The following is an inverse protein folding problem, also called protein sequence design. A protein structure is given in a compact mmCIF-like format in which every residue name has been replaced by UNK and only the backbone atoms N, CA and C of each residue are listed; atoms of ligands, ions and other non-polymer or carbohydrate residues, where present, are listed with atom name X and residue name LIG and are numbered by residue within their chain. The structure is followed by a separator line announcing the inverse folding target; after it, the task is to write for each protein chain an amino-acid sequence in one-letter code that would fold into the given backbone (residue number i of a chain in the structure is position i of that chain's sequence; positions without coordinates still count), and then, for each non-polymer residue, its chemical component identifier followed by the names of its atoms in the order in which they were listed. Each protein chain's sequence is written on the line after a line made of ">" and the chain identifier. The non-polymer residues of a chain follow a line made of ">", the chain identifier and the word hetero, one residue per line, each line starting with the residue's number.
data_IF_446548792375
#
_entry.id   IF_446548792375
#
_cell.length_a   1.000
_cell.length_b   1.000
_cell.length_c   1.000
_cell.angle_alpha   90.00
_cell.angle_beta   90.00
_cell.angle_gamma   90.00
#
_symmetry.space_group_name_H-M   'P 1'
#
loop_
_entity.id
_entity.type
_entity.pdbx_description
1 polymer ?
#
# COMPACT_ATOMS: atom_id res chain seq x y z
N UNK A 1 -21.23 9.69 -23.99
CA UNK A 1 -20.16 9.30 -22.61
C UNK A 1 -20.52 7.88 -22.62
N UNK A 2 -19.55 6.98 -21.84
CA UNK A 2 -20.05 5.55 -21.34
C UNK A 2 -20.94 5.91 -20.39
N UNK A 3 -21.50 4.82 -20.52
CA UNK A 3 -22.70 4.24 -18.94
C UNK A 3 -22.74 3.79 -18.59
N UNK A 4 -21.68 3.10 -18.35
CA UNK A 4 -21.25 2.00 -17.13
C UNK A 4 -20.66 2.51 -16.37
N UNK A 5 -20.06 3.84 -16.33
CA UNK A 5 -19.89 4.66 -15.30
C UNK A 5 -20.74 5.78 -14.56
N UNK A 6 -21.43 5.88 -13.63
CA UNK A 6 -22.05 6.69 -13.38
C UNK A 6 -21.40 7.84 -12.71
N UNK A 7 -21.15 7.79 -11.77
CA UNK A 7 -20.18 8.93 -11.07
C UNK A 7 -21.26 9.59 -10.44
N UNK A 8 -21.72 9.42 -9.40
CA UNK A 8 -23.19 9.27 -8.63
C UNK A 8 -22.44 10.85 -7.96
N UNK A 9 -21.74 11.06 -7.30
CA UNK A 9 -21.20 12.18 -6.80
C UNK A 9 -20.33 13.22 -8.08
N UNK A 10 -19.33 12.50 -8.45
CA UNK A 10 -18.44 13.31 -9.13
C UNK A 10 -18.37 12.27 -10.50
N UNK A 11 -18.37 12.80 -11.79
CA UNK A 11 -18.32 12.30 -13.13
C UNK A 11 -16.92 13.16 -13.86
N UNK A 12 -15.95 12.08 -14.16
CA UNK A 12 -14.65 12.81 -15.02
C UNK A 12 -14.65 11.71 -16.37
N UNK A 13 -15.50 12.86 -17.45
CA UNK A 13 -15.26 12.62 -18.21
C UNK A 13 -14.21 12.39 -19.22
N UNK A 14 -13.57 11.43 -20.05
CA UNK A 14 -12.51 11.44 -20.82
C UNK A 14 -12.58 10.50 -22.10
N UNK A 15 -11.74 10.84 -22.82
CA UNK A 15 -11.50 9.95 -23.87
C UNK A 15 -9.70 9.88 -24.56
N UNK A 16 -10.22 8.22 -25.51
CA UNK A 16 -8.55 7.95 -25.99
C UNK A 16 -7.99 8.96 -26.40
N UNK A 17 -6.47 9.34 -26.03
CA UNK A 17 -5.91 10.27 -26.84
C UNK A 17 -5.70 9.99 -28.36
N UNK A 18 -6.10 8.83 -28.89
CA UNK A 18 -6.51 8.40 -30.08
C UNK A 18 -7.41 9.75 -31.41
N UNK A 19 -8.39 10.30 -30.34
CA UNK A 19 -9.56 10.87 -31.20
C UNK A 19 -9.29 12.56 -30.67
N UNK A 20 -8.54 13.08 -31.88
CA UNK A 20 -8.03 14.25 -31.35
C UNK A 20 -9.39 15.32 -31.14
N UNK A 21 -10.38 15.13 -31.48
CA UNK A 21 -11.49 15.80 -31.34
C UNK A 21 -11.88 16.24 -30.13
N UNK A 22 -11.14 15.24 -28.70
CA UNK A 22 -11.48 15.39 -27.48
C UNK A 22 -10.36 15.68 -26.79
N UNK A 23 -11.16 16.05 -25.50
CA UNK A 23 -9.61 16.13 -24.68
C UNK A 23 -9.98 15.64 -23.27
N UNK A 24 -9.22 14.64 -22.40
CA UNK A 24 -9.56 13.85 -21.44
C UNK A 24 -9.57 14.86 -20.21
N UNK A 25 -10.50 14.78 -19.48
CA UNK A 25 -11.51 14.96 -18.41
C UNK A 25 -9.73 15.13 -16.99
N UNK A 26 -9.90 15.94 -16.45
CA UNK A 26 -8.71 15.75 -15.57
C UNK A 26 -9.41 15.85 -13.85
N UNK A 27 -9.42 15.33 -12.96
CA UNK A 27 -9.61 15.60 -11.58
C UNK A 27 -8.13 15.39 -10.69
N UNK A 28 -8.51 16.81 -9.94
CA UNK A 28 -7.20 16.45 -9.25
C UNK A 28 -7.75 16.85 -7.98
N UNK A 29 -6.95 15.97 -7.27
CA UNK A 29 -8.02 16.22 -5.78
C UNK A 29 -6.98 16.44 -4.15
N UNK A 30 -6.96 16.91 -3.58
CA UNK A 30 -6.62 16.90 -2.59
C UNK A 30 -6.96 16.86 -1.18
N UNK A 31 -6.27 16.45 0.47
CA UNK A 31 -7.21 16.66 1.36
C UNK A 31 -8.73 15.92 1.51
N UNK A 32 -9.06 14.94 0.77
CA UNK A 32 -10.71 14.29 0.42
C UNK A 32 -10.59 13.34 1.31
N UNK A 33 -12.08 13.43 1.97
CA UNK A 33 -12.52 12.04 2.31
C UNK A 33 -14.01 11.19 1.31
N UNK A 34 -13.92 10.28 0.94
CA UNK A 34 -14.51 9.71 0.06
C UNK A 34 -15.34 8.45 0.60
N UNK A 35 -16.28 8.87 1.29
CA UNK A 35 -17.17 7.85 2.47
C UNK A 35 -18.61 7.59 2.27
N UNK A 36 -19.02 6.24 2.66
CA UNK A 36 -20.88 6.50 2.36
C UNK A 36 -21.31 6.75 1.53
N UNK A 37 -20.62 6.32 0.11
CA UNK A 37 -20.98 6.05 -1.04
C UNK A 37 -21.49 5.03 -1.32
N UNK A 38 -22.83 4.74 -2.59
CA UNK A 38 -22.96 3.66 -2.72
C UNK A 38 -23.18 3.73 -4.09
N UNK A 39 -22.88 2.21 -5.17
CA UNK A 39 -22.88 1.61 -6.25
C UNK A 39 -23.63 0.95 -6.26
N UNK A 40 -24.57 0.20 -7.25
CA UNK A 40 -25.30 -0.91 -7.38
C UNK A 40 -24.13 -1.74 -7.48
N UNK A 41 -23.06 -1.86 -8.63
CA UNK A 41 -22.10 -3.04 -8.78
C UNK A 41 -20.86 -2.54 -8.49
N UNK A 42 -20.11 -2.25 -8.54
CA UNK A 42 -18.81 -2.18 -8.06
C UNK A 42 -17.91 -0.37 -8.02
N UNK A 43 -17.24 -0.31 -7.41
CA UNK A 43 -16.56 1.03 -6.97
C UNK A 43 -16.94 1.93 -6.49
N UNK A 44 -18.27 1.87 -4.95
CA UNK A 44 -18.72 2.31 -4.57
C UNK A 44 -17.87 3.79 -3.99
N UNK A 45 -16.40 3.97 -3.88
CA UNK A 45 -16.27 5.43 -3.22
C UNK A 45 -15.55 5.69 -5.24
N UNK A 46 -14.81 4.89 -5.63
CA UNK A 46 -14.32 5.01 -7.04
C UNK A 46 -14.38 4.17 -8.04
N UNK A 47 -14.94 4.45 -9.42
CA UNK A 47 -14.92 3.58 -10.87
C UNK A 47 -14.30 4.25 -11.71
N UNK A 48 -13.55 3.61 -12.35
CA UNK A 48 -12.63 3.80 -13.81
C UNK A 48 -12.67 3.04 -14.95
N UNK A 49 -13.53 3.58 -15.96
CA UNK A 49 -12.99 3.14 -16.91
C UNK A 49 -11.87 2.46 -17.62
N UNK A 50 -12.01 1.75 -19.07
CA UNK A 50 -10.12 1.23 -19.65
C UNK A 50 -9.19 2.22 -20.00
N UNK A 51 -9.77 3.56 -20.25
CA UNK A 51 -8.67 4.83 -20.62
C UNK A 51 -8.59 5.52 -19.40
N UNK A 52 -8.97 5.07 -18.55
CA UNK A 52 -8.51 6.11 -17.51
C UNK A 52 -7.11 5.93 -17.21
N UNK A 53 -6.54 7.12 -16.19
CA UNK A 53 -5.45 7.17 -15.78
C UNK A 53 -6.03 7.52 -13.78
N UNK A 54 -5.26 6.40 -12.73
CA UNK A 54 -5.33 6.82 -11.76
C UNK A 54 -4.16 6.62 -10.83
N UNK A 55 -3.92 7.88 -10.08
CA UNK A 55 -3.23 7.64 -9.47
C UNK A 55 -3.28 8.34 -7.92
N UNK A 56 -3.38 7.48 -6.80
CA UNK A 56 -4.02 7.89 -5.44
C UNK A 56 -2.34 8.12 -4.58
N UNK A 57 -1.76 8.93 -4.46
CA UNK A 57 -0.91 9.44 -3.65
C UNK A 57 -1.36 10.01 -1.98
N UNK A 58 -0.62 9.28 -0.84
CA UNK A 58 -0.45 9.95 0.53
C UNK A 58 -0.70 11.50 0.67
N UNK A 59 0.64 12.06 0.65
CA UNK A 59 0.38 13.25 0.80
C UNK A 59 -0.25 14.16 0.25
N UNK A 60 -0.87 14.97 1.12
CA UNK A 60 -2.73 15.77 0.75
C UNK A 60 -3.28 14.94 0.09
N UNK A 61 -3.42 13.72 0.35
CA UNK A 61 -4.18 12.65 -0.51
C UNK A 61 -5.63 12.49 -0.02
N UNK A 62 -6.03 11.20 0.05
CA UNK A 62 -7.28 11.15 0.33
C UNK A 62 -7.43 9.69 1.11
N UNK A 63 -8.78 9.96 1.91
CA UNK A 63 -9.27 8.10 2.62
C UNK A 63 -10.25 7.70 1.72
N UNK A 64 -10.52 6.37 1.63
CA UNK A 64 -11.52 5.72 0.43
C UNK A 64 -11.68 4.46 1.85
N UNK A 65 -13.27 4.80 2.52
CA UNK A 65 -13.38 4.20 3.63
C UNK A 65 -15.53 3.72 3.19
N UNK A 66 -15.55 2.79 4.03
CA UNK A 66 -17.13 2.40 4.32
C UNK A 66 -18.05 3.19 3.19
N UNK A 67 -17.35 2.80 2.00
CA UNK A 67 -18.63 3.02 0.73
C UNK A 67 -19.09 1.24 0.47
N UNK A 68 -19.93 1.21 -0.73
CA UNK A 68 -21.16 0.11 -0.51
C UNK A 68 -21.25 -0.19 -2.12
N UNK A 69 -20.69 -1.50 -2.62
CA UNK A 69 -21.10 -1.92 -3.30
C UNK A 69 -21.30 -3.48 -3.74
N UNK A 70 -21.45 -3.94 -4.60
CA UNK A 70 -21.45 -5.47 -4.62
C UNK A 70 -20.12 -6.44 -4.39
N UNK A 71 -19.39 -5.35 -5.43
CA UNK A 71 -17.63 -5.62 -5.41
C UNK A 71 -17.21 -4.29 -5.43
N UNK A 72 -15.80 -4.74 -4.99
CA UNK A 72 -14.53 -3.35 -4.83
C UNK A 72 -15.33 -2.57 -4.32
N UNK A 73 -15.68 -2.40 -2.92
CA UNK A 73 -16.44 -0.86 -2.48
C UNK A 73 -15.79 0.15 -2.58
N UNK A 74 -14.11 0.14 -2.70
CA UNK A 74 -13.51 1.44 -2.19
C UNK A 74 -13.31 1.96 -3.88
N UNK A 75 -12.82 0.75 -4.45
CA UNK A 75 -11.72 1.24 -5.58
C UNK A 75 -11.95 0.19 -6.68
N UNK A 76 -12.39 0.40 -7.77
CA UNK A 76 -12.60 -0.50 -9.35
C UNK A 76 -12.12 0.44 -10.81
N UNK A 77 -10.86 -0.44 -10.79
CA UNK A 77 -10.61 0.03 -11.80
C UNK A 77 -10.78 -1.44 -13.40
N UNK A 78 -11.49 -0.93 -14.44
CA UNK A 78 -11.32 -1.90 -15.55
C UNK A 78 -10.55 -1.78 -16.46
N UNK A 79 -10.19 -2.81 -17.02
CA UNK A 79 -9.46 -2.64 -18.53
C UNK A 79 -10.33 -3.30 -19.59
N UNK A 80 -10.60 -3.17 -20.68
CA UNK A 80 -11.54 -3.67 -21.68
C UNK A 80 -11.41 -3.43 -22.85
N UNK A 81 -11.59 -4.45 -23.70
CA UNK A 81 -11.89 -4.29 -25.04
C UNK A 81 -13.38 -3.63 -25.71
N UNK A 82 -14.55 -3.56 -24.74
CA UNK A 82 -15.83 -3.88 -25.17
C UNK A 82 -16.38 -2.06 -25.45
N UNK A 83 -15.92 -1.16 -25.39
CA UNK A 83 -16.26 0.52 -24.72
C UNK A 83 -15.65 0.90 -25.88
N UNK A 84 -15.55 0.65 -26.88
CA UNK A 84 -15.37 1.76 -28.25
C UNK A 84 -14.16 2.56 -27.92
N UNK A 85 -14.31 3.92 -28.16
CA UNK A 85 -13.71 5.27 -27.62
C UNK A 85 -12.79 5.05 -25.96
N UNK A 86 -13.88 4.31 -25.23
CA UNK A 86 -13.77 3.48 -23.61
C UNK A 86 -12.68 2.93 -23.79
N UNK A 87 -12.21 2.52 -24.71
CA UNK A 87 -11.67 0.49 -24.08
C UNK A 87 -10.08 0.95 -24.34
N UNK A 88 -9.24 0.16 -23.48
CA UNK A 88 -8.57 0.13 -22.91
C UNK A 88 -7.82 -0.15 -21.85
N UNK A 89 -5.93 -0.69 -21.50
CA UNK A 89 -5.64 -0.75 -21.11
C UNK A 89 -4.99 -0.23 -19.41
N UNK A 90 -5.88 0.57 -18.73
CA UNK A 90 -5.38 1.23 -17.24
C UNK A 90 -4.37 1.46 -16.39
N UNK A 91 -3.76 2.20 -16.50
CA UNK A 91 -2.55 2.54 -15.41
C UNK A 91 -3.50 3.01 -14.35
N UNK A 92 -2.39 2.19 -12.95
CA UNK A 92 -2.99 2.89 -12.24
C UNK A 92 -1.75 2.71 -10.77
N UNK A 93 -1.53 3.43 -9.87
CA UNK A 93 -0.57 4.12 -8.65
C UNK A 93 -1.36 4.40 -7.87
N UNK A 94 -1.87 2.88 -6.96
CA UNK A 94 -2.50 3.27 -5.36
C UNK A 94 -1.52 3.13 -4.45
N UNK A 95 -1.55 4.59 -3.31
CA UNK A 95 -1.38 4.05 -2.24
C UNK A 95 -1.41 3.13 -1.08
N UNK A 96 -0.81 2.72 -0.24
CA UNK A 96 -1.13 1.87 0.74
C UNK A 96 -1.99 2.30 2.01
N UNK A 97 -1.64 3.83 2.07
CA UNK A 97 -1.44 4.28 3.32
C UNK A 97 -2.87 5.87 3.18
N UNK A 98 -4.01 5.63 3.64
CA UNK A 98 -5.10 6.78 3.12
C UNK A 98 -4.72 7.98 4.48
N UNK A 99 -5.46 9.44 3.46
CA UNK A 99 -5.01 10.65 4.32
C UNK A 99 -5.00 10.45 5.75
N UNK A 100 -4.25 10.87 6.09
CA UNK A 100 -3.96 10.76 8.07
C UNK A 100 -2.83 9.38 7.80
N UNK A 101 -2.68 8.68 6.90
CA UNK A 101 -1.49 8.05 7.70
C UNK A 101 -1.91 6.24 7.34
N UNK A 102 -3.30 6.41 7.73
CA UNK A 102 -3.54 4.92 8.49
C UNK A 102 -3.78 4.24 7.09
N UNK A 103 -2.85 2.64 7.45
CA UNK A 103 -3.26 1.64 6.45
C UNK A 103 -4.23 1.53 6.51
N UNK A 104 -4.56 1.15 4.39
CA UNK A 104 -5.69 0.75 4.30
C UNK A 104 -5.75 -1.00 4.08
N UNK A 105 -4.94 -1.72 4.44
CA UNK A 105 -5.12 -3.03 4.60
C UNK A 105 -5.71 -3.70 3.14
N UNK A 106 -5.44 -3.09 2.03
CA UNK A 106 -6.32 -3.35 0.63
C UNK A 106 -6.55 -4.28 0.86
N UNK A 107 -7.90 -4.86 0.37
CA UNK A 107 -8.47 -6.39 -0.05
C UNK A 107 -9.21 -6.50 -1.41
N UNK A 108 -9.28 -7.61 -1.94
CA UNK A 108 -9.50 -8.28 -2.74
C UNK A 108 -10.98 -8.82 -2.85
N UNK A 109 -11.91 -8.89 -3.61
CA UNK A 109 -13.34 -9.17 -3.43
C UNK A 109 -13.69 -10.36 -2.49
N UNK A 110 -12.17 -11.38 -2.42
CA UNK A 110 -13.07 -12.60 -1.70
C UNK A 110 -12.20 -12.12 -0.33
N UNK A 111 -11.87 -10.83 0.02
CA UNK A 111 -11.34 -10.75 1.65
C UNK A 111 -9.87 -11.42 1.82
N UNK A 112 -9.08 -11.00 0.52
CA UNK A 112 -7.66 -11.53 1.11
C UNK A 112 -7.01 -10.37 0.60
N UNK A 113 -5.80 -10.06 1.72
CA UNK A 113 -4.96 -9.15 2.00
C UNK A 113 -4.23 -8.88 0.35
N UNK A 114 -4.38 -7.69 -0.39
CA UNK A 114 -3.47 -7.19 -1.45
C UNK A 114 -2.04 -7.13 -1.31
N UNK A 115 -1.02 -8.14 -2.19
CA UNK A 115 0.33 -7.47 -1.81
C UNK A 115 0.38 -6.34 -2.15
N UNK A 116 1.87 -5.86 -2.06
CA UNK A 116 1.80 -4.24 -2.27
C UNK A 116 2.48 -3.60 -3.17
N UNK A 117 3.24 -4.95 -4.20
CA UNK A 117 3.52 -4.72 -5.34
C UNK A 117 1.83 -4.97 -6.62
N UNK A 118 0.91 -5.28 -6.27
CA UNK A 118 -0.63 -5.23 -6.71
C UNK A 118 -1.02 -3.93 -6.92
N UNK A 119 -0.39 -2.54 -6.39
CA UNK A 119 -0.89 -1.34 -6.24
C UNK A 119 -0.49 -0.39 -7.16
N UNK A 120 0.71 -1.23 -7.63
CA UNK A 120 0.61 -0.12 -9.17
C UNK A 120 1.10 -1.35 -10.50
N UNK A 121 0.17 -0.25 -11.20
CA UNK A 121 0.96 -1.40 -13.21
C UNK A 121 -0.27 -0.77 -13.98
N UNK A 122 0.01 -1.79 -15.11
CA UNK A 122 -0.87 -1.61 -16.15
C UNK A 122 -2.13 -2.61 -15.88
N UNK A 123 -3.17 -2.71 -16.40
CA UNK A 123 -4.47 -3.81 -16.59
C UNK A 123 -4.12 -4.20 -17.99
N UNK A 124 -4.60 -5.15 -18.19
CA UNK A 124 -4.48 -5.28 -19.99
C UNK A 124 -5.86 -5.98 -20.22
N UNK A 125 -6.66 -5.77 -20.85
CA UNK A 125 -8.05 -6.05 -21.57
C UNK A 125 -8.40 -6.94 -21.95
N UNK A 126 -6.72 -7.65 -22.88
CA UNK A 126 -6.62 -8.83 -23.29
C UNK A 126 -6.72 -9.94 -22.41
N UNK A 127 -6.75 -9.71 -21.02
CA UNK A 127 -6.94 -10.87 -19.84
C UNK A 127 -8.06 -10.51 -19.21
N UNK A 128 -8.93 -9.93 -19.41
CA UNK A 128 -10.52 -9.43 -19.06
C UNK A 128 -9.98 -8.60 -17.54
N UNK A 129 -8.85 -7.99 -17.66
CA UNK A 129 -8.18 -7.94 -15.98
C UNK A 129 -8.71 -6.77 -15.34
N UNK A 130 -9.38 -6.27 -13.98
CA UNK A 130 -9.55 -5.54 -13.14
C UNK A 130 -8.91 -5.45 -12.56
N UNK A 131 -9.19 -4.34 -11.42
CA UNK A 131 -8.65 -3.36 -9.90
C UNK A 131 -9.78 -3.66 -9.25
N UNK A 132 -9.80 -4.73 -8.01
CA UNK A 132 -10.88 -4.41 -6.99
C UNK A 132 -10.41 -4.09 -5.68
N UNK A 133 -11.14 -2.86 -5.01
CA UNK A 133 -10.24 -2.89 -3.36
C UNK A 133 -11.37 -2.66 -2.74
N UNK A 134 -10.64 -2.90 -1.26
CA UNK A 134 -12.16 -2.63 -0.14
C UNK A 134 -10.92 -2.82 0.92
N UNK A 135 -11.65 -2.06 1.87
CA UNK A 135 -10.52 -1.93 3.45
C UNK A 135 -11.78 -2.23 4.14
N UNK A 136 -11.26 -2.93 5.87
CA UNK A 136 -12.04 -2.83 7.05
C UNK A 136 -12.08 -1.59 7.45
N UNK A 137 -11.38 -0.85 7.13
CA UNK A 137 -11.73 0.58 8.01
C UNK A 137 -13.13 1.19 7.26
N UNK A 138 -13.83 1.49 8.64
CA UNK A 138 -15.03 2.14 8.40
C UNK A 138 -15.07 3.67 8.90
N UNK A 139 -14.08 3.36 9.46
CA UNK A 139 -13.95 5.29 10.15
C UNK A 139 -12.06 5.73 10.35
N UNK A 140 -11.64 6.98 9.91
CA UNK A 140 -10.72 7.05 10.51
C UNK A 140 -10.62 8.89 10.86
N UNK A 141 -10.38 8.61 12.49
CA UNK A 141 -9.96 10.17 12.83
C UNK A 141 -9.04 11.75 12.31
N UNK A 142 -7.77 10.96 11.79
CA UNK A 142 -7.23 11.65 10.99
C UNK A 142 -7.33 12.55 9.93
N UNK A 143 -7.58 11.23 9.23
CA UNK A 143 -8.92 11.38 7.90
C UNK A 143 -9.78 12.38 7.77
N UNK A 144 -10.63 12.18 8.85
CA UNK A 144 -11.63 13.28 9.08
C UNK A 144 -11.29 14.78 9.60
N UNK A 145 -10.05 14.97 10.23
CA UNK A 145 -9.53 16.04 10.56
C UNK A 145 -8.76 16.89 9.91
N UNK A 146 -8.24 15.94 8.60
CA UNK A 146 -7.36 16.32 7.98
C UNK A 146 -8.12 16.83 6.25
N UNK A 147 -9.51 16.11 6.18
CA UNK A 147 -10.22 16.77 5.29
C UNK A 147 -10.64 17.94 5.05
N UNK A 148 -10.68 18.20 3.92
CA UNK A 148 -11.15 19.91 3.27
C UNK A 148 -12.62 19.65 2.13
N UNK A 149 -12.37 18.49 1.63
CA UNK A 149 -13.38 17.95 0.85
C UNK A 149 -14.13 16.56 1.25
N UNK A 150 -15.46 16.72 1.53
CA UNK A 150 -16.18 15.35 2.02
C UNK A 150 -16.94 14.45 0.53
N UNK A 151 -16.54 13.87 -0.09
CA UNK A 151 -18.11 13.00 -1.28
C UNK A 151 -17.87 11.87 -0.82
N UNK A 152 -19.60 12.32 0.26
CA UNK A 152 -20.25 11.63 0.55
C UNK A 152 -21.96 11.35 0.39
N UNK A 153 -22.92 10.32 0.99
CA UNK A 153 -24.22 9.75 0.59
C UNK A 153 -24.64 9.98 -0.67
N UNK A 154 -23.67 9.49 -1.36
CA UNK A 154 -23.81 9.54 -3.17
C UNK A 154 -24.42 8.51 -3.82
N UNK A 155 -24.98 7.87 -4.34
CA UNK A 155 -25.60 7.07 -5.12
C UNK A 155 -25.43 6.48 -6.91
N UNK A 156 -24.65 5.69 -7.04
CA UNK A 156 -25.27 5.19 -8.88
C UNK A 156 -25.94 4.04 -8.78
N UNK A 157 -26.34 4.01 -10.23
CA UNK A 157 -27.15 3.02 -9.88
C UNK A 157 -26.19 1.93 -10.78
N UNK A 158 -24.72 2.49 -11.82
CA UNK A 158 -24.04 1.63 -11.87
C UNK A 158 -22.89 1.24 -11.46
N UNK A 159 -21.60 1.90 -11.91
CA UNK A 159 -20.42 1.99 -10.91
C UNK A 159 -19.93 3.39 -10.40
N UNK A 160 -18.78 3.32 -9.25
CA UNK A 160 -18.36 4.67 -8.81
C UNK A 160 -19.37 5.86 -8.44
N UNK A 161 -19.77 4.98 -7.13
CA UNK A 161 -21.01 5.78 -5.93
C UNK A 161 -20.60 7.38 -5.75
N UNK A 162 -19.25 7.52 -5.25
CA UNK A 162 -18.71 8.98 -4.96
C UNK A 162 -17.73 9.13 -6.12
N UNK A 163 -16.87 8.28 -7.31
CA UNK A 163 -16.31 9.05 -8.31
C UNK A 163 -16.93 8.34 -9.54
N UNK A 164 -16.70 8.54 -10.52
CA UNK A 164 -17.15 7.29 -11.87
C UNK A 164 -16.04 8.55 -12.87
N UNK A 165 -14.78 7.91 -13.21
CA UNK A 165 -14.48 8.17 -14.45
C UNK A 165 -13.86 7.39 -15.61
N UNK A 166 -13.87 7.94 -17.02
CA UNK A 166 -13.50 8.15 -17.93
C UNK A 166 -12.29 8.99 -18.20
N UNK A 167 -11.92 9.79 -17.30
CA UNK A 167 -10.48 10.20 -17.52
C UNK A 167 -9.85 10.45 -16.51
N UNK A 168 -8.90 11.41 -16.49
CA UNK A 168 -7.28 10.88 -15.63
C UNK A 168 -8.16 11.48 -14.36
N UNK A 169 -7.82 10.48 -13.04
CA UNK A 169 -7.76 10.89 -11.68
C UNK A 169 -6.68 10.98 -10.83
N UNK A 170 -6.22 12.03 -10.13
CA UNK A 170 -4.87 12.73 -9.53
C UNK A 170 -5.78 12.67 -8.52
N UNK A 171 -5.29 11.91 -7.25
CA UNK A 171 -5.54 12.14 -5.66
C UNK A 171 -3.93 12.20 -4.92
N UNK A 172 -3.84 13.59 -3.83
CA UNK A 172 -2.62 13.90 -3.67
C UNK A 172 -1.56 14.15 -4.09
N UNK A 173 -0.27 14.42 -3.60
CA UNK A 173 1.05 14.71 -4.34
C UNK A 173 2.02 13.37 -4.94
N UNK A 174 2.62 13.41 -5.38
CA UNK A 174 3.72 12.17 -5.53
C UNK A 174 5.16 12.95 -5.12
N UNK A 175 5.49 11.99 -3.36
CA UNK A 175 6.67 12.24 -2.87
C UNK A 175 6.86 11.02 -2.31
N UNK A 176 7.89 10.19 -2.89
CA UNK A 176 7.48 8.74 -3.01
C UNK A 176 9.44 7.92 -2.73
N UNK A 177 9.51 7.19 -2.08
CA UNK A 177 10.41 6.53 -2.07
C UNK A 177 10.43 4.99 -2.12
N UNK A 178 11.28 4.29 -2.14
CA UNK A 178 11.61 3.00 -2.39
C UNK A 178 11.99 1.94 -1.18
N UNK A 179 11.82 0.78 -0.48
CA UNK A 179 12.46 0.21 -0.25
C UNK A 179 13.20 -1.41 -0.40
N UNK A 180 14.69 -1.55 -0.73
CA UNK A 180 15.08 -2.55 -0.74
C UNK A 180 14.98 -3.21 -0.19
N UNK A 181 14.81 -4.91 -0.24
CA UNK A 181 15.49 -5.93 0.13
C UNK A 181 16.02 -7.07 -0.52
N UNK A 182 17.17 -7.37 -0.04
CA UNK A 182 17.50 -8.78 -0.04
C UNK A 182 17.70 -9.92 0.65
N UNK A 183 17.73 -11.04 0.52
CA UNK A 183 17.43 -12.20 1.37
C UNK A 183 18.36 -12.88 1.29
N UNK A 184 19.09 -13.89 2.74
CA UNK A 184 20.12 -14.09 2.00
C UNK A 184 19.86 -15.95 2.95
N UNK A 185 20.73 -16.90 2.65
CA UNK A 185 20.51 -17.87 3.30
C UNK A 185 21.99 -18.24 4.11
N UNK A 186 22.14 -18.43 5.36
CA UNK A 186 23.43 -18.57 6.26
C UNK A 186 23.64 -20.25 6.17
N UNK A 187 22.62 -21.22 6.12
CA UNK A 187 21.86 -22.42 6.08
C UNK A 187 21.26 -23.24 5.26
N UNK A 188 21.36 -24.41 4.71
CA UNK A 188 20.30 -24.72 3.96
C UNK A 188 19.73 -25.82 4.78
N UNK A 189 18.12 -26.42 5.04
CA UNK A 189 17.66 -27.29 5.36
C UNK A 189 17.85 -28.30 4.37
N UNK A 190 17.93 -29.66 5.14
CA UNK A 190 17.89 -30.76 4.11
C UNK A 190 16.99 -31.16 3.03
N UNK A 191 15.61 -30.25 3.62
CA UNK A 191 14.52 -30.29 3.01
C UNK A 191 14.93 -29.40 1.42
N UNK A 192 15.68 -28.37 1.56
CA UNK A 192 16.16 -27.36 0.70
C UNK A 192 15.22 -25.99 1.45
N UNK A 193 16.14 -24.66 0.43
CA UNK A 193 14.94 -23.80 0.43
C UNK A 193 13.63 -23.44 0.17
N UNK A 194 12.38 -22.66 1.03
CA UNK A 194 11.19 -22.62 0.93
C UNK A 194 11.46 -21.89 -1.26
N UNK A 195 10.45 -22.51 -1.69
CA UNK A 195 9.81 -21.70 -2.90
C UNK A 195 9.82 -20.19 -2.89
N UNK A 196 8.94 -19.96 -1.82
CA UNK A 196 9.09 -18.31 -1.81
C UNK A 196 8.82 -17.91 -0.27
N UNK A 197 9.12 -16.54 0.32
CA UNK A 197 8.56 -16.23 1.60
C UNK A 197 7.91 -14.82 1.18
N UNK A 198 7.57 -14.38 2.68
CA UNK A 198 6.38 -13.44 3.08
C UNK A 198 7.33 -12.63 3.38
N UNK A 199 7.58 -11.23 3.03
CA UNK A 199 8.06 -9.83 3.71
C UNK A 199 6.96 -8.80 3.94
N UNK A 200 7.23 -8.38 5.19
CA UNK A 200 5.91 -7.28 5.93
C UNK A 200 6.97 -6.07 5.94
N UNK A 201 5.88 -5.00 5.10
CA UNK A 201 6.41 -3.83 5.36
C UNK A 201 5.97 -2.98 6.81
N UNK A 202 6.91 -2.27 7.38
CA UNK A 202 6.31 -1.71 8.71
C UNK A 202 7.27 0.26 8.47
N UNK A 203 6.31 0.94 8.82
CA UNK A 203 6.40 2.43 8.90
C UNK A 203 6.32 2.75 10.31
N UNK A 204 7.27 3.90 10.87
CA UNK A 204 6.58 4.40 11.90
C UNK A 204 7.00 5.96 12.05
N UNK A 205 7.13 6.75 12.60
CA UNK A 205 6.97 8.01 12.99
C UNK A 205 8.20 7.89 13.90
N UNK A 206 8.95 8.69 13.87
CA UNK A 206 9.87 8.83 15.08
C UNK A 206 9.52 9.05 16.78
N UNK A 207 10.04 8.14 17.60
CA UNK A 207 9.32 8.70 18.40
C UNK A 207 7.94 7.68 18.29
N UNK A 208 7.57 6.96 17.81
CA UNK A 208 6.22 6.10 17.73
C UNK A 208 6.74 4.36 17.24
N UNK A 209 5.45 3.60 17.09
CA UNK A 209 5.62 2.23 17.28
C UNK A 209 5.55 1.99 15.69
N UNK A 210 5.95 1.16 15.09
CA UNK A 210 6.06 0.47 14.03
C UNK A 210 4.87 0.59 14.00
N UNK A 211 3.76 0.46 12.67
CA UNK A 211 2.73 -0.16 11.92
C UNK A 211 2.72 -0.79 10.81
N UNK A 212 1.96 -1.65 10.37
CA UNK A 212 1.90 -2.67 9.53
C UNK A 212 1.54 -1.45 8.41
N UNK A 213 1.97 -1.94 7.33
CA UNK A 213 1.55 -1.65 6.29
C UNK A 213 1.32 -2.70 5.37
N UNK A 214 1.86 -3.87 5.47
CA UNK A 214 1.03 -4.67 4.04
C UNK A 214 2.30 -5.41 4.07
N UNK A 215 2.58 -6.55 2.62
CA UNK A 215 3.50 -7.53 2.55
C UNK A 215 3.08 -7.98 1.07
N UNK A 216 4.75 -8.55 0.68
CA UNK A 216 4.63 -8.90 -0.94
C UNK A 216 5.30 -10.38 -0.38
N UNK A 217 5.07 -11.41 -1.27
CA UNK A 217 5.76 -13.04 -1.48
C UNK A 217 6.83 -12.66 -2.63
N UNK A 218 7.92 -12.83 -2.23
CA UNK A 218 8.82 -12.84 -3.04
C UNK A 218 9.43 -14.59 -3.18
N UNK A 219 10.01 -14.67 -4.72
CA UNK A 219 10.39 -16.00 -5.23
C UNK A 219 12.05 -15.81 -5.55
N UNK A 220 12.74 -16.61 -5.69
CA UNK A 220 13.93 -16.65 -6.50
C UNK A 220 13.84 -15.93 -7.68
N UNK A 221 14.78 -15.42 -8.19
CA UNK A 221 15.24 -14.95 -9.95
C UNK A 221 15.60 -16.33 -10.27
N UNK A 222 15.83 -16.37 -11.65
CA UNK A 222 16.67 -17.74 -12.51
C UNK A 222 17.73 -17.39 -11.68
N UNK A 223 18.50 -16.68 -10.88
CA UNK A 223 19.90 -16.69 -10.69
C UNK A 223 20.07 -17.15 -9.28
N UNK A 224 19.16 -17.17 -8.78
CA UNK A 224 18.36 -17.93 -7.11
C UNK A 224 18.72 -16.72 -5.91
N UNK A 225 18.96 -15.57 -6.54
CA UNK A 225 18.79 -13.94 -6.12
C UNK A 225 17.44 -14.25 -5.84
N UNK A 226 17.14 -13.65 -3.89
CA UNK A 226 16.09 -13.62 -3.40
C UNK A 226 16.15 -11.64 -3.66
N UNK A 227 15.28 -10.90 -4.18
CA UNK A 227 15.73 -9.30 -3.96
C UNK A 227 14.12 -9.00 -3.94
N UNK A 228 13.90 -7.77 -3.41
CA UNK A 228 12.15 -7.07 -3.95
C UNK A 228 12.90 -5.70 -3.52
N UNK A 229 11.67 -4.89 -4.56
CA UNK A 229 11.78 -3.29 -3.92
C UNK A 229 10.33 -3.47 -3.61
N UNK A 230 10.15 -2.89 -2.19
CA UNK A 230 8.66 -1.63 -2.04
C UNK A 230 8.34 -0.31 -2.58
N UNK A 231 8.08 -0.37 -4.17
CA UNK A 231 8.04 0.52 -4.36
C UNK A 231 7.09 1.67 -3.99
N UNK A 232 6.63 2.92 -4.61
CA UNK A 232 5.80 3.55 -4.65
C UNK A 232 5.17 4.23 -2.85
N UNK A 233 5.95 3.81 -1.73
CA UNK A 233 6.04 4.25 -0.91
C UNK A 233 6.05 5.89 -0.05
N UNK A 234 5.30 6.48 0.63
CA UNK A 234 4.79 7.83 0.74
C UNK A 234 6.06 8.10 1.64
N UNK A 235 7.00 9.48 1.54
CA UNK A 235 8.41 9.84 2.29
C UNK A 235 7.53 10.04 3.48
N UNK A 236 6.26 11.17 3.90
CA UNK A 236 6.45 12.02 5.08
C UNK A 236 4.46 11.73 5.09
N UNK A 237 4.52 11.71 6.46
CA UNK A 237 3.58 12.06 6.75
C UNK A 237 2.15 13.41 6.60
N UNK A 238 1.16 13.51 7.05
CA UNK A 238 0.36 14.88 6.04
C UNK A 238 0.72 16.08 6.79
N UNK A 239 1.44 15.60 8.08
CA UNK A 239 2.49 17.26 8.99
C UNK A 239 4.08 17.30 8.71
N UNK A 240 4.23 16.30 7.21
CA UNK A 240 5.84 16.96 6.72
C UNK A 240 6.58 15.90 7.84
N UNK A 241 6.38 15.09 8.92
CA UNK A 241 7.12 14.02 9.67
C UNK A 241 7.68 12.99 8.37
N UNK A 242 9.13 12.53 8.24
CA UNK A 242 9.30 11.66 7.92
C UNK A 242 8.79 10.19 8.22
N UNK A 243 8.66 9.43 7.49
CA UNK A 243 8.40 7.83 7.52
C UNK A 243 9.99 7.52 7.86
N UNK A 244 9.42 6.03 8.84
CA UNK A 244 10.97 5.32 9.19
C UNK A 244 10.54 3.98 8.79
N UNK A 245 11.04 3.31 7.63
CA UNK A 245 10.17 2.22 7.02
C UNK A 245 11.46 1.23 8.20
N UNK A 246 10.80 -0.26 7.58
CA UNK A 246 11.47 -1.32 8.57
C UNK A 246 11.03 -3.00 8.15
N UNK A 247 11.21 -3.69 7.72
CA UNK A 247 10.80 -4.91 7.30
C UNK A 247 10.57 -6.43 8.53
N UNK A 248 10.11 -7.09 8.07
CA UNK A 248 10.19 -8.80 8.55
C UNK A 248 9.75 -9.33 7.74
N UNK A 249 10.69 -10.97 8.02
CA UNK A 249 10.07 -11.93 7.74
C UNK A 249 9.03 -12.54 8.10
N UNK A 250 8.20 -13.25 7.64
CA UNK A 250 6.98 -14.09 8.25
C UNK A 250 7.52 -15.28 8.84
N UNK A 251 7.80 -16.06 9.80
CA UNK A 251 8.44 -16.91 10.41
C UNK A 251 8.32 -18.44 9.41
N UNK A 252 9.53 -18.22 9.21
CA UNK A 252 9.85 -19.90 8.32
C UNK A 252 10.77 -20.88 9.22
N UNK A 253 9.81 -21.87 9.39
CA UNK A 253 9.76 -22.77 10.30
C UNK A 253 11.47 -23.27 10.26
N UNK A 254 11.55 -23.56 11.18
CA UNK A 254 13.18 -24.25 11.31
C UNK A 254 14.38 -23.10 11.13
N UNK A 255 13.84 -21.84 10.77
CA UNK A 255 14.86 -20.82 10.57
C UNK A 255 15.02 -19.57 11.88
N UNK A 256 15.58 -19.51 11.97
CA UNK A 256 15.91 -17.57 12.49
C UNK A 256 16.58 -16.58 11.77
N UNK A 257 15.60 -15.73 11.34
CA UNK A 257 15.83 -14.36 10.59
C UNK A 257 16.58 -13.37 11.21
N UNK A 258 17.38 -13.13 10.55
CA UNK A 258 18.42 -11.40 11.57
C UNK A 258 17.66 -10.28 10.21
N UNK A 259 17.91 -9.15 10.26
CA UNK A 259 17.59 -7.81 9.73
C UNK A 259 18.86 -7.12 10.23
N UNK A 260 19.61 -6.64 9.12
CA UNK A 260 20.45 -5.70 8.98
C UNK A 260 20.52 -4.36 7.65
N UNK A 261 21.17 -3.62 7.81
CA UNK A 261 20.85 -2.26 6.16
C UNK A 261 19.79 -1.98 7.49
N UNK A 262 19.23 -0.26 6.23
CA UNK A 262 18.61 0.72 6.78
C UNK A 262 17.82 0.95 5.48
N UNK A 263 16.76 1.73 5.68
CA UNK A 263 16.41 2.39 4.27
C UNK A 263 16.46 3.14 3.39
N UNK A 264 17.90 3.79 3.73
CA UNK A 264 18.45 4.11 2.51
C UNK A 264 19.56 3.61 1.78
N UNK A 265 20.13 2.27 2.53
CA UNK A 265 20.71 1.41 1.41
C UNK A 265 20.44 0.47 1.79
N UNK A 266 19.11 0.30 1.39
CA UNK A 266 18.50 -1.24 1.71
C UNK A 266 18.67 -2.25 2.81
N UNK A 267 17.93 -2.97 3.29
CA UNK A 267 17.98 -3.99 4.40
C UNK A 267 18.20 -5.16 3.82
N UNK A 268 19.25 -6.20 4.36
CA UNK A 268 19.53 -7.64 3.88
C UNK A 268 18.81 -8.48 5.40
N UNK A 269 18.14 -9.51 4.59
CA UNK A 269 17.51 -10.63 6.12
C UNK A 269 17.85 -11.94 5.65
N UNK A 270 18.76 -12.18 6.66
CA UNK A 270 19.52 -13.39 7.05
C UNK A 270 19.21 -14.57 7.87
N UNK A 271 18.75 -15.55 7.18
CA UNK A 271 17.99 -17.27 7.46
C UNK A 271 19.29 -17.80 7.61
N UNK A 272 19.24 -18.29 9.39
CA UNK A 272 20.14 -19.14 9.99
C UNK A 272 19.43 -20.45 10.68
N UNK A 273 20.06 -21.55 10.62
CA UNK A 273 19.23 -22.73 11.49
C UNK A 273 19.41 -22.65 12.87
N UNK A 274 18.76 -22.52 13.48
CA UNK A 274 19.02 -22.53 15.06
C UNK A 274 20.45 -23.48 15.63
N UNK A 275 21.47 -23.10 16.06
CA UNK A 275 22.67 -24.01 16.56
C UNK A 275 22.10 -23.69 18.53
N UNK A 276 21.75 -25.09 18.58
CA UNK A 276 21.84 -25.37 20.43
C UNK A 276 23.39 -24.86 20.68
N UNK A 277 23.03 -24.10 21.47
CA UNK A 277 24.61 -23.53 22.19
C UNK A 277 25.19 -25.04 22.75
N UNK A 278 26.43 -25.04 22.77
CA UNK A 278 26.73 -26.16 23.47
C UNK A 278 26.85 -26.25 24.97
N UNK A 279 26.28 -27.48 25.65
CA UNK A 279 25.57 -27.86 27.02
C UNK A 279 26.31 -26.97 27.59
N UNK A 280 26.17 -25.79 28.02
CA UNK A 280 26.89 -25.80 29.46
C UNK A 280 26.44 -26.79 30.31
N UNK A 281 26.99 -27.47 31.07
CA UNK A 281 27.18 -27.90 32.04
C UNK A 281 26.39 -26.95 33.17
N UNK A 282 25.40 -27.48 33.76
CA UNK A 282 24.91 -26.70 34.89
C UNK A 282 24.90 -25.41 35.55
N UNK A 283 23.56 -24.87 35.30
CA UNK A 283 22.86 -24.41 36.34
C UNK A 283 21.53 -23.14 36.09
N UNK A 284 20.71 -23.56 36.56
CA UNK A 284 18.85 -22.93 36.98
C UNK A 284 18.80 -22.02 35.71
N UNK A 285 17.94 -22.16 35.14
CA UNK A 285 16.71 -21.79 34.49
C UNK A 285 15.97 -20.64 34.58
N UNK A 286 15.78 -19.26 34.51
CA UNK A 286 14.89 -18.69 34.39
C UNK A 286 14.11 -18.19 32.96
N UNK A 287 12.93 -18.08 32.57
CA UNK A 287 12.67 -17.91 31.33
C UNK A 287 13.02 -16.91 30.45
N UNK A 288 13.39 -16.71 29.26
CA UNK A 288 14.31 -16.04 28.21
C UNK A 288 12.99 -14.80 27.72
N UNK A 289 13.13 -13.36 28.60
CA UNK A 289 12.23 -12.42 27.78
C UNK A 289 13.10 -12.30 26.16
N UNK A 290 12.12 -12.10 25.06
CA UNK A 290 12.66 -12.15 23.58
C UNK A 290 12.50 -10.75 23.55
N UNK A 291 14.19 -9.88 23.63
CA UNK A 291 14.38 -8.96 23.52
C UNK A 291 14.50 -8.38 22.01
N UNK A 292 13.14 -7.33 21.20
CA UNK A 292 13.68 -6.92 19.93
C UNK A 292 15.00 -6.04 19.66
N UNK A 293 15.68 -6.22 19.57
CA UNK A 293 16.86 -5.27 18.88
C UNK A 293 16.68 -4.91 18.06
N UNK A 294 15.85 -3.67 18.51
CA UNK A 294 16.01 -2.46 17.36
C UNK A 294 17.55 -1.48 17.87
N UNK A 295 17.79 -1.88 16.49
CA UNK A 295 19.54 -1.29 15.85
C UNK A 295 19.18 0.52 16.38
N UNK A 296 19.18 0.84 17.78
CA UNK A 296 19.24 2.00 17.77
C UNK A 296 20.73 3.15 17.24
N UNK A 297 20.15 3.77 15.99
CA UNK A 297 21.08 4.72 15.52
C UNK A 297 19.95 5.84 15.23
N UNK A 298 19.99 6.58 16.86
CA UNK A 298 19.42 7.88 16.65
C UNK A 298 19.09 8.30 17.94
N UNK A 299 20.43 8.33 18.43
CA UNK A 299 20.55 9.17 20.02
C UNK A 299 22.40 9.41 20.06
N UNK A 300 23.16 10.11 19.40
CA UNK A 300 24.03 10.75 19.83
C UNK A 300 24.18 12.19 18.87
N UNK A 301 23.49 13.06 19.36
CA UNK A 301 24.15 14.70 19.12
C UNK A 301 22.96 15.12 19.69
N UNK A 302 22.91 15.66 21.61
CA UNK A 302 23.28 16.96 22.26
C UNK A 302 23.50 16.24 23.91
N UNK A 303 24.77 16.66 24.08
CA UNK A 303 25.05 16.87 25.31
C UNK A 303 24.75 18.18 25.95
N UNK A 304 24.40 17.97 27.35
CA UNK A 304 24.72 19.05 28.77
C UNK A 304 25.54 20.15 28.23
N UNK A 305 23.96 21.09 28.92
CA UNK A 305 24.40 22.39 29.74
C UNK A 305 24.05 22.53 31.23
N UNK A 306 24.15 22.25 31.49
CA UNK A 306 24.12 22.60 33.39
C UNK A 306 22.95 22.88 33.81
N UNK A 307 22.56 22.31 34.69
CA UNK A 307 21.97 22.25 36.47
C UNK A 307 22.79 23.70 36.99
N UNK A 308 21.73 25.07 37.16
CA UNK A 308 22.10 25.61 38.04
C UNK A 308 20.15 26.10 38.53
N UNK A 309 20.79 25.92 40.00
CA UNK A 309 19.80 26.46 41.00
C UNK A 309 19.97 27.62 41.02
N UNK A 310 18.61 28.46 41.12
CA UNK A 310 18.08 29.02 41.38
C UNK A 310 16.91 29.58 41.49
#
# INVERSE_FOLDING_TARGET
>A
GNFAFGGGGIYVNGFNSTVPSFQNGELKLTNALITNNTAEMEGGGYASCPISKTKINLKNGVALYANTAESAKEIYILASNYYGAHSGDPTYEISPLMLGGTAYNWKDDDGNEVALNRLSGQLLAINDEYLGLHTDVVQDTNAQTLARVVISGNYSLTRGGGIGSNGTVEMGESDLTSIRVRKEWKDTRSSGLPQSIDIELYRAIAGELPQYVGHETIIPDASGNWVITFENLPKNDANGNNFIYSVKERPIEGYIATVTGDQENGYVITNSIPRTPPTADHFHVWPLISVLSISLVALLFLGLQRIKLR
#
